data_IF_302138681794
#
_entry.id   IF_302138681794
#
_cell.length_a   1.000
_cell.length_b   1.000
_cell.length_c   1.000
_cell.angle_alpha   90.00
_cell.angle_beta   90.00
_cell.angle_gamma   90.00
#
_symmetry.space_group_name_H-M   'P 1'
#
loop_
_entity.id
_entity.type
_entity.pdbx_description
1 polymer ?
#
# COMPACT_ATOMS: atom_id res chain seq x y z
N UNK A 1 24.46 15.25 -40.77
CA UNK A 1 23.99 14.29 -39.43
C UNK A 1 23.23 15.00 -38.21
N UNK A 2 22.16 15.78 -38.22
CA UNK A 2 21.26 16.11 -37.47
C UNK A 2 19.41 15.10 -37.56
N UNK A 3 19.41 14.77 -38.29
CA UNK A 3 18.19 14.08 -38.67
C UNK A 3 18.30 12.69 -38.08
N UNK A 4 18.47 11.85 -37.75
CA UNK A 4 18.84 10.70 -36.16
C UNK A 4 18.60 10.93 -34.85
N UNK A 5 19.21 11.69 -34.73
CA UNK A 5 20.00 11.94 -33.45
C UNK A 5 17.84 12.89 -32.62
N UNK A 6 17.64 13.62 -34.11
CA UNK A 6 15.91 14.14 -33.79
C UNK A 6 14.55 13.39 -33.90
N UNK A 7 14.90 11.57 -33.82
CA UNK A 7 14.31 10.95 -34.43
C UNK A 7 14.16 9.97 -33.28
N UNK A 8 15.74 9.68 -32.75
CA UNK A 8 16.24 8.88 -31.47
C UNK A 8 15.72 9.50 -30.59
N UNK A 9 15.54 11.08 -30.22
CA UNK A 9 14.97 11.95 -29.51
C UNK A 9 13.34 11.62 -28.97
N UNK A 10 12.71 11.65 -30.23
CA UNK A 10 11.68 11.27 -30.63
C UNK A 10 11.10 10.36 -30.12
N UNK A 11 11.26 9.34 -30.64
CA UNK A 11 11.62 7.40 -29.74
C UNK A 11 11.35 7.59 -28.61
N UNK A 12 12.81 8.33 -27.89
CA UNK A 12 12.96 8.47 -26.60
C UNK A 12 11.76 8.84 -25.58
N UNK A 13 11.52 10.07 -26.36
CA UNK A 13 10.09 10.67 -25.44
C UNK A 13 8.47 10.03 -25.71
N UNK A 14 8.36 9.20 -26.76
CA UNK A 14 6.93 8.45 -26.51
C UNK A 14 7.07 7.43 -25.67
N UNK A 15 8.31 7.01 -25.54
CA UNK A 15 8.49 5.55 -24.58
C UNK A 15 8.31 6.35 -23.60
N UNK A 16 9.26 7.48 -23.16
CA UNK A 16 9.23 8.18 -21.85
C UNK A 16 7.56 8.50 -21.36
N UNK A 17 6.65 8.88 -22.23
CA UNK A 17 5.14 8.87 -21.94
C UNK A 17 4.43 7.65 -21.66
N UNK A 18 4.83 6.79 -22.50
CA UNK A 18 3.97 5.39 -23.03
C UNK A 18 4.28 4.83 -20.88
N UNK A 19 5.47 5.32 -21.15
CA UNK A 19 5.88 4.77 -19.33
C UNK A 19 5.20 5.64 -18.56
N UNK A 20 4.96 7.03 -18.35
CA UNK A 20 4.99 7.51 -17.20
C UNK A 20 2.90 7.13 -17.32
N UNK A 21 2.64 7.12 -18.62
CA UNK A 21 0.69 7.12 -18.79
C UNK A 21 0.71 5.21 -18.33
N UNK A 22 1.49 4.40 -18.00
CA UNK A 22 1.18 2.84 -17.72
C UNK A 22 1.43 2.97 -16.22
N UNK A 23 2.56 4.13 -15.39
CA UNK A 23 2.21 4.46 -14.11
C UNK A 23 1.21 5.29 -13.88
N UNK A 24 0.85 6.06 -14.41
CA UNK A 24 -0.74 6.81 -13.73
C UNK A 24 -1.55 6.29 -14.03
N UNK A 25 -1.63 5.33 -15.23
CA UNK A 25 -3.28 3.80 -15.11
C UNK A 25 -3.26 2.98 -14.18
N UNK A 26 -1.22 2.64 -13.35
CA UNK A 26 -1.46 1.72 -12.51
C UNK A 26 -1.93 2.31 -11.11
N UNK A 27 -1.24 3.55 -10.48
CA UNK A 27 -1.46 4.22 -9.70
C UNK A 27 -2.43 5.02 -9.40
N UNK A 28 -2.64 6.26 -10.17
CA UNK A 28 -3.57 7.34 -10.07
C UNK A 28 -4.91 7.20 -10.75
N UNK A 29 -4.94 6.25 -11.54
CA UNK A 29 -6.32 6.30 -12.78
C UNK A 29 -7.26 5.61 -11.60
N UNK A 30 -8.33 6.00 -11.91
CA UNK A 30 -9.95 6.09 -11.20
C UNK A 30 -10.42 4.63 -12.21
N UNK A 31 -9.95 3.95 -13.10
CA UNK A 31 -10.37 2.88 -14.16
C UNK A 31 -9.69 1.75 -13.68
N UNK A 32 -9.81 0.54 -13.26
CA UNK A 32 -9.39 -0.27 -13.35
C UNK A 32 -9.39 -1.05 -12.03
N UNK A 33 -9.59 -0.56 -10.69
CA UNK A 33 -9.19 -0.89 -9.64
C UNK A 33 -11.01 -1.04 -8.96
N UNK A 34 -11.64 -2.01 -8.30
CA UNK A 34 -12.64 -1.64 -7.71
C UNK A 34 -12.69 -3.15 -6.74
N UNK A 35 -11.43 -3.40 -5.79
CA UNK A 35 -12.21 -4.17 -4.68
C UNK A 35 -11.87 -3.22 -3.33
N UNK A 36 -12.91 -2.48 -3.25
CA UNK A 36 -13.25 -1.91 -1.71
C UNK A 36 -13.95 -2.79 -0.77
N UNK A 37 -13.75 -4.16 -0.20
CA UNK A 37 -14.59 -4.83 0.65
C UNK A 37 -15.05 -4.08 1.15
N UNK A 38 -16.79 -4.02 1.39
CA UNK A 38 -18.07 -3.44 1.95
C UNK A 38 -17.64 -3.77 3.79
N UNK A 39 -16.84 -4.54 4.10
CA UNK A 39 -16.55 -5.15 5.50
C UNK A 39 -15.75 -3.93 6.25
N UNK A 40 -14.78 -3.03 4.90
CA UNK A 40 -14.49 -2.06 5.81
C UNK A 40 -14.96 -0.79 6.06
N UNK A 41 -14.63 -0.06 7.39
CA UNK A 41 -15.02 1.20 7.58
C UNK A 41 -14.74 2.18 6.73
N UNK A 42 -15.72 2.87 6.66
CA UNK A 42 -15.51 4.30 5.46
C UNK A 42 -14.38 4.97 6.09
N UNK A 43 -13.78 5.59 4.66
CA UNK A 43 -12.20 6.27 4.90
C UNK A 43 -13.21 7.78 5.06
N UNK A 44 -12.87 8.62 5.76
CA UNK A 44 -13.41 9.81 6.09
C UNK A 44 -12.06 11.01 5.28
N UNK A 45 -12.94 11.63 4.53
CA UNK A 45 -12.03 12.40 3.52
C UNK A 45 -11.11 13.87 4.28
N UNK A 46 -11.43 13.97 5.58
CA UNK A 46 -10.82 14.93 6.42
C UNK A 46 -10.03 14.39 7.24
N UNK A 47 -10.08 13.16 7.79
CA UNK A 47 -9.30 12.38 8.54
C UNK A 47 -7.43 12.15 8.34
N UNK A 48 -6.77 11.77 9.01
CA UNK A 48 -5.31 10.93 9.12
C UNK A 48 -5.37 9.80 9.62
N UNK A 49 -4.48 8.84 8.96
CA UNK A 49 -4.68 7.21 9.51
C UNK A 49 -3.18 7.39 9.58
N UNK A 50 -2.86 6.24 10.44
CA UNK A 50 -1.59 6.02 10.88
C UNK A 50 -1.12 4.95 10.45
N UNK A 51 -0.27 4.69 9.47
CA UNK A 51 -0.31 2.77 8.78
C UNK A 51 1.15 2.55 8.96
N UNK A 52 1.36 1.76 9.96
CA UNK A 52 2.33 0.68 9.69
C UNK A 52 2.90 -0.31 8.54
N UNK A 53 4.36 0.31 8.48
CA UNK A 53 4.74 0.02 6.91
C UNK A 53 6.21 -1.08 7.38
N UNK A 54 5.79 -2.19 6.98
CA UNK A 54 7.60 -3.49 7.24
C UNK A 54 8.13 -3.82 5.52
N UNK A 55 7.53 -3.70 4.86
CA UNK A 55 7.98 -3.93 3.72
C UNK A 55 8.44 -2.68 2.57
N UNK A 56 7.96 -2.71 1.30
CA UNK A 56 8.58 -2.34 0.17
C UNK A 56 8.54 -0.53 0.55
N UNK A 57 7.03 0.06 1.19
CA UNK A 57 6.82 1.04 1.78
C UNK A 57 7.44 1.86 2.75
N UNK A 58 8.47 1.18 3.59
CA UNK A 58 9.36 2.07 4.16
C UNK A 58 10.40 2.67 3.34
N UNK A 59 10.82 2.45 1.75
CA UNK A 59 11.61 3.66 1.70
C UNK A 59 10.65 4.40 1.10
N UNK A 60 11.03 5.65 1.06
CA UNK A 60 10.51 7.20 0.73
C UNK A 60 10.59 7.42 -0.58
N UNK A 61 10.81 6.20 -1.57
CA UNK A 61 9.97 6.39 -3.07
C UNK A 61 9.52 5.90 -3.35
N UNK A 62 9.37 4.86 -3.02
CA UNK A 62 8.20 3.76 -2.92
C UNK A 62 6.52 4.21 -2.73
N UNK A 63 7.32 4.93 -1.75
CA UNK A 63 5.51 6.02 -0.95
C UNK A 63 5.75 7.36 -2.22
N UNK A 64 6.39 7.99 -2.51
CA UNK A 64 6.25 8.80 -3.43
C UNK A 64 5.43 8.76 -4.15
N UNK A 65 6.45 7.07 -5.64
CA UNK A 65 5.57 6.49 -6.52
C UNK A 65 3.90 6.28 -6.21
N UNK A 66 3.99 5.74 -5.17
CA UNK A 66 2.35 5.24 -5.21
C UNK A 66 1.35 6.21 -4.33
N UNK A 67 1.35 7.30 -3.27
CA UNK A 67 0.84 8.21 -2.51
C UNK A 67 0.98 9.66 -3.47
N UNK A 68 2.10 10.01 -4.36
CA UNK A 68 2.00 11.31 -4.89
C UNK A 68 3.38 11.84 -3.74
N UNK A 69 3.31 11.76 -2.75
CA UNK A 69 4.13 12.15 -1.55
C UNK A 69 5.00 11.43 -1.34
N UNK A 70 6.39 11.71 -0.54
CA UNK A 70 7.12 10.53 0.29
C UNK A 70 6.68 10.17 1.63
N UNK A 71 6.04 11.41 2.40
CA UNK A 71 5.41 11.72 3.40
C UNK A 71 6.67 11.03 4.74
N UNK A 72 6.79 11.46 5.97
CA UNK A 72 7.28 11.27 7.05
C UNK A 72 6.93 9.83 7.56
N UNK A 73 7.97 9.50 7.52
CA UNK A 73 8.18 7.95 8.88
C UNK A 73 9.01 7.71 9.74
N UNK A 74 8.12 7.70 10.64
CA UNK A 74 8.96 7.59 12.10
C UNK A 74 8.97 6.04 12.80
N UNK A 75 10.33 5.79 12.76
CA UNK A 75 10.66 4.20 13.26
C UNK A 75 9.91 3.83 14.40
N UNK A 76 9.31 2.53 14.12
CA UNK A 76 8.23 2.08 14.90
C UNK A 76 8.19 0.05 15.30
N UNK A 77 7.53 -0.47 15.82
CA UNK A 77 7.76 -1.60 16.83
C UNK A 77 6.20 -2.13 17.05
N UNK A 78 6.10 -3.25 16.32
CA UNK A 78 4.75 -4.08 16.69
C UNK A 78 4.90 -5.30 17.10
N UNK A 79 4.85 -5.12 18.30
CA UNK A 79 5.05 -6.27 19.33
C UNK A 79 3.74 -7.49 18.65
N UNK A 80 4.29 -8.91 19.32
CA UNK A 80 3.21 -10.18 18.89
C UNK A 80 3.25 -10.53 17.77
N UNK A 81 3.89 -9.90 16.61
CA UNK A 81 3.96 -10.45 15.09
C UNK A 81 6.31 -10.36 14.56
N UNK A 82 5.84 -11.31 13.92
CA UNK A 82 6.70 -11.94 13.54
C UNK A 82 6.78 -11.76 12.03
N UNK A 83 7.10 -11.06 11.10
CA UNK A 83 7.76 -10.89 9.96
C UNK A 83 8.19 -11.98 9.30
N UNK A 84 7.57 -13.16 7.98
CA UNK A 84 7.70 -13.75 7.65
C UNK A 84 7.72 -13.14 5.81
N UNK A 85 8.86 -13.15 5.09
CA UNK A 85 8.76 -12.47 3.97
C UNK A 85 8.23 -11.14 3.50
N UNK A 86 6.98 -11.54 3.12
CA UNK A 86 5.71 -10.48 2.90
C UNK A 86 4.97 -10.27 3.82
N UNK A 87 4.61 -11.48 4.80
CA UNK A 87 3.61 -11.23 5.94
C UNK A 87 3.70 -11.20 6.94
N UNK A 88 3.08 -10.68 7.91
CA UNK A 88 3.44 -10.82 9.36
C UNK A 88 2.25 -11.87 9.80
N UNK A 89 3.07 -12.75 10.62
CA UNK A 89 2.27 -14.16 11.53
C UNK A 89 2.27 -13.83 13.06
N UNK A 90 1.14 -14.05 13.91
CA UNK A 90 1.23 -13.65 15.26
C UNK A 90 2.23 -14.84 15.37
N UNK A 91 2.95 -14.17 16.81
CA UNK A 91 4.34 -15.08 17.10
C UNK A 91 4.21 -14.57 18.41
N UNK A 92 4.57 -15.13 19.87
CA UNK A 92 4.38 -14.78 21.05
C UNK A 92 5.95 -14.13 21.31
N UNK A 93 6.01 -13.36 22.06
CA UNK A 93 7.53 -12.76 22.36
C UNK A 93 7.92 -12.10 20.59
N UNK A 94 7.44 -12.22 19.54
CA UNK A 94 8.10 -11.44 18.75
C UNK A 94 8.07 -10.21 18.79
N UNK A 95 9.09 -9.05 17.53
CA UNK A 95 8.87 -7.72 17.50
C UNK A 95 8.67 -7.55 16.06
N UNK A 96 8.60 -7.18 15.43
CA UNK A 96 8.22 -6.54 13.73
C UNK A 96 8.41 -4.74 13.80
N UNK A 97 9.69 -4.85 13.30
CA UNK A 97 10.37 -3.48 13.06
C UNK A 97 9.88 -2.91 11.79
N UNK A 98 9.73 -1.39 11.70
CA UNK A 98 9.08 -0.79 10.66
C UNK A 98 9.00 0.63 10.66
N UNK A 99 8.27 1.33 10.34
CA UNK A 99 7.93 2.58 9.96
C UNK A 99 6.52 3.09 10.64
N UNK A 100 5.96 3.87 11.15
CA UNK A 100 4.77 4.50 10.89
C UNK A 100 4.65 5.71 10.16
N UNK A 101 3.46 5.77 9.38
CA UNK A 101 3.34 7.18 8.37
C UNK A 101 2.32 7.35 8.47
N UNK A 102 2.04 8.66 8.23
CA UNK A 102 0.65 9.44 8.66
C UNK A 102 0.07 9.84 7.23
N UNK A 103 -1.42 9.48 6.81
CA UNK A 103 -1.83 9.26 5.23
C UNK A 103 -3.16 9.84 5.66
N UNK A 104 -3.23 10.89 4.46
CA UNK A 104 -4.74 11.08 4.37
C UNK A 104 -5.45 10.57 3.44
N UNK A 105 -6.85 10.68 3.15
CA UNK A 105 -7.65 9.90 2.66
C UNK A 105 -7.36 8.89 1.46
N UNK A 106 -6.55 10.19 0.57
CA UNK A 106 -6.37 9.56 -0.76
C UNK A 106 -5.20 8.95 -1.10
N UNK A 107 -4.45 9.17 0.08
CA UNK A 107 -3.24 8.38 0.04
C UNK A 107 -3.36 7.11 0.74
N UNK A 108 -4.25 6.76 1.57
CA UNK A 108 -4.85 5.48 2.15
C UNK A 108 -5.69 4.51 1.09
N UNK A 109 -6.30 5.08 0.39
CA UNK A 109 -6.92 4.42 -1.01
C UNK A 109 -5.87 4.36 -1.72
N UNK A 110 -4.79 4.50 -2.14
CA UNK A 110 -3.76 4.71 -2.80
C UNK A 110 -3.13 3.31 -2.51
N UNK A 111 -2.72 3.21 -0.99
CA UNK A 111 -1.81 2.13 -0.51
C UNK A 111 -2.86 1.02 -0.62
N UNK A 112 -4.29 1.10 -0.42
CA UNK A 112 -4.93 -0.21 -0.28
C UNK A 112 -5.02 -1.02 -2.53
N UNK A 113 -5.20 0.27 -3.18
CA UNK A 113 -4.42 -0.42 -3.98
C UNK A 113 -3.44 -0.87 -4.56
N UNK A 114 -2.42 -0.31 -4.35
CA UNK A 114 -0.69 -0.97 -4.40
C UNK A 114 -0.75 -2.34 -3.98
N UNK A 115 -1.48 -2.92 -2.61
CA UNK A 115 -1.35 -4.20 -1.67
C UNK A 115 -2.17 -4.72 -2.00
N UNK A 116 -3.06 -4.06 -3.23
CA UNK A 116 -4.41 -5.08 -3.66
C UNK A 116 -5.06 -5.78 -2.51
N UNK A 117 -5.68 -4.46 -1.83
CA UNK A 117 -6.61 -5.18 -0.87
C UNK A 117 -7.68 -5.61 -1.28
N UNK A 118 -8.31 -6.62 -0.41
CA UNK A 118 -9.26 -7.74 -0.72
C UNK A 118 -9.14 -8.77 -1.73
N UNK A 119 -7.93 -8.55 -2.06
CA UNK A 119 -7.07 -9.99 -2.78
C UNK A 119 -6.14 -10.33 -2.48
N UNK A 120 -5.40 -9.63 -1.90
CA UNK A 120 -3.62 -10.55 -1.29
C UNK A 120 -3.90 -9.95 0.10
N UNK A 121 -4.25 -8.80 -0.25
CA UNK A 121 -3.69 -8.33 1.69
C UNK A 121 -4.93 -7.54 2.19
N UNK A 122 -5.39 -8.04 3.52
CA UNK A 122 -6.39 -7.39 3.82
C UNK A 122 -5.61 -6.30 5.14
N UNK A 123 -6.31 -5.20 5.44
CA UNK A 123 -5.99 -3.73 6.53
C UNK A 123 -6.63 -4.18 7.76
N UNK A 124 -5.61 -4.40 8.68
CA UNK A 124 -6.29 -4.41 10.06
C UNK A 124 -5.36 -3.33 11.19
N UNK A 125 -6.02 -3.13 12.02
CA UNK A 125 -6.11 -1.91 13.00
C UNK A 125 -5.58 -2.77 14.32
N UNK A 126 -3.71 -2.72 14.29
CA UNK A 126 -2.99 -3.21 15.34
C UNK A 126 -2.66 -2.44 16.36
N UNK A 127 -1.87 -2.63 17.30
CA UNK A 127 -1.50 -1.46 18.45
C UNK A 127 0.06 -2.03 18.83
N UNK A 128 1.13 -0.77 18.55
CA UNK A 128 1.86 -0.75 18.29
C UNK A 128 2.95 -0.26 19.84
N UNK A 129 4.38 -0.53 19.46
CA UNK A 129 4.86 -0.66 21.32
C UNK A 129 4.37 0.16 22.10
N UNK A 130 4.59 1.56 21.17
CA UNK A 130 4.12 2.85 22.28
C UNK A 130 2.83 2.90 22.51
N UNK A 131 1.93 1.86 22.07
CA UNK A 131 0.50 1.96 22.95
C UNK A 131 -0.74 2.90 21.62
N UNK A 132 -0.13 3.56 20.59
CA UNK A 132 -0.98 4.05 19.69
C UNK A 132 -1.44 2.87 18.67
N UNK A 133 -2.34 3.03 18.45
CA UNK A 133 -3.17 2.58 17.03
C UNK A 133 -2.68 3.07 15.56
N UNK A 134 -2.19 1.46 14.80
CA UNK A 134 -2.51 1.97 13.12
C UNK A 134 -2.45 0.63 12.47
N UNK A 135 -2.90 0.61 10.96
CA UNK A 135 -3.42 0.31 10.39
C UNK A 135 -1.94 -0.52 9.76
N UNK A 136 -2.19 -1.94 9.53
CA UNK A 136 -1.16 -2.60 9.03
C UNK A 136 -1.92 -3.64 7.83
N UNK A 137 -1.22 -3.84 7.02
CA UNK A 137 -1.68 -4.97 5.80
C UNK A 137 -0.95 -6.25 6.05
N UNK A 138 -2.01 -7.23 5.80
CA UNK A 138 -1.25 -8.44 6.18
C UNK A 138 -1.65 -9.43 4.93
N UNK A 139 -1.07 -10.24 4.39
CA UNK A 139 -1.39 -11.52 3.49
C UNK A 139 -2.83 -12.02 4.12
N UNK A 140 -3.93 -12.20 3.26
CA UNK A 140 -5.12 -12.74 3.66
C UNK A 140 -4.80 -14.44 3.64
N UNK A 141 -4.71 -14.62 4.98
CA UNK A 141 -4.95 -16.12 5.07
C UNK A 141 -6.06 -16.92 3.68
N UNK A 142 -5.94 -17.80 2.67
CA UNK A 142 -7.07 -18.07 1.76
C UNK A 142 -8.42 -18.31 2.72
N UNK A 143 -8.10 -19.15 3.97
CA UNK A 143 -9.54 -19.96 4.62
C UNK A 143 -10.42 -18.50 5.12
N UNK A 144 -9.51 -17.37 5.27
CA UNK A 144 -10.45 -16.29 5.91
C UNK A 144 -11.60 -15.86 4.26
N UNK A 145 -11.33 -16.07 3.20
CA UNK A 145 -11.56 -15.66 1.91
C UNK A 145 -12.90 -16.58 1.93
N UNK A 146 -13.03 -18.16 1.65
CA UNK A 146 -13.64 -18.90 1.53
C UNK A 146 -15.04 -18.46 2.91
N UNK A 147 -14.77 -18.12 3.86
CA UNK A 147 -15.45 -17.95 4.84
C UNK A 147 -16.60 -16.73 4.59
N UNK A 148 -15.64 -15.82 4.50
CA UNK A 148 -16.49 -14.42 4.09
C UNK A 148 -17.27 -14.58 2.80
N UNK A 149 -16.58 -15.27 1.51
CA UNK A 149 -17.90 -15.71 0.90
C UNK A 149 -19.14 -16.78 1.19
N UNK A 150 -18.97 -17.61 1.72
CA UNK A 150 -19.58 -18.23 2.31
C UNK A 150 -20.89 -17.77 3.22
N UNK A 151 -20.17 -16.94 4.20
CA UNK A 151 -21.07 -15.79 5.43
C UNK A 151 -21.97 -15.05 4.23
N UNK A 152 -21.85 -14.19 2.89
CA UNK A 152 -22.36 -13.30 2.43
C UNK A 152 -23.45 -14.05 1.60
N UNK A 153 -23.57 -15.71 1.27
CA UNK A 153 -24.30 -15.97 0.42
C UNK A 153 -26.00 -16.36 1.38
#
# INVERSE_FOLDING_TARGET
MKKPIRYTLATVSVLVGVFIGYLWLTFASPFGYNPRPEYLPAIDEDATYSVFVYGTLTHPWVRWLVMGRAGEGEPAKLPGFRKEELNIKAADGAVTEGKVITVNADEIRALDRYERLGIRYERVELTLQNGKSAWVYRLMDPLVREISEEVLD
#
